data_IF_084280812094
#
_entry.id   IF_084280812094
#
_cell.length_a   1.000
_cell.length_b   1.000
_cell.length_c   1.000
_cell.angle_alpha   90.00
_cell.angle_beta   90.00
_cell.angle_gamma   90.00
#
_symmetry.space_group_name_H-M   'P 1'
#
loop_
_entity.id
_entity.type
_entity.pdbx_description
1 polymer ?
#
# COMPACT_ATOMS: atom_id res chain seq x y z
N UNK A 1 -3.27 -3.86 -12.28
CA UNK A 1 -4.44 -3.40 -12.16
C UNK A 1 -4.27 -2.85 -10.06
N UNK A 2 -4.59 -1.77 -9.95
CA UNK A 2 -4.46 -1.00 -8.24
C UNK A 2 -5.46 -2.11 -7.10
N UNK A 3 -5.10 -2.25 -6.16
CA UNK A 3 -5.96 -2.85 -5.64
C UNK A 3 -5.89 -1.64 -4.15
N UNK A 4 -7.30 -1.39 -3.10
CA UNK A 4 -7.44 -0.62 -2.50
C UNK A 4 -7.08 -2.02 -1.42
N UNK A 5 -5.66 -1.40 -0.28
CA UNK A 5 -5.97 -1.94 0.70
C UNK A 5 -6.62 -1.54 2.33
N UNK A 6 -6.62 -0.23 2.39
CA UNK A 6 -7.21 0.19 3.83
C UNK A 6 -6.85 1.55 3.87
N UNK A 7 -7.33 2.17 4.85
CA UNK A 7 -6.86 3.65 5.70
C UNK A 7 -6.76 3.34 6.78
N UNK A 8 -5.82 4.53 7.66
CA UNK A 8 -5.33 5.12 8.81
C UNK A 8 -5.02 5.93 9.05
N UNK A 9 -5.11 6.71 9.97
CA UNK A 9 -4.46 8.35 10.47
C UNK A 9 -3.49 8.13 11.20
N UNK A 10 -3.00 7.11 12.18
CA UNK A 10 -2.22 7.78 13.05
C UNK A 10 -1.03 6.07 13.43
N UNK A 11 -1.82 5.32 12.63
CA UNK A 11 -1.78 3.79 12.72
C UNK A 11 -0.80 2.84 11.86
N UNK A 12 -0.31 1.57 12.09
CA UNK A 12 0.90 1.27 11.00
C UNK A 12 -0.50 -0.06 9.98
N UNK A 13 -0.42 -0.07 8.43
CA UNK A 13 -0.86 -0.68 7.77
C UNK A 13 -0.15 -2.06 7.48
N UNK A 14 -0.32 -3.42 7.72
CA UNK A 14 0.16 -4.51 7.68
C UNK A 14 -0.35 -5.44 6.69
N UNK A 15 0.61 -5.84 5.52
CA UNK A 15 0.29 -6.69 4.54
C UNK A 15 1.11 -8.13 4.65
N UNK A 16 0.34 -9.43 5.26
CA UNK A 16 0.93 -10.77 5.01
C UNK A 16 0.94 -11.11 3.35
N UNK A 17 1.87 -11.75 2.82
CA UNK A 17 2.64 -12.87 2.01
C UNK A 17 2.64 -14.43 1.95
N UNK A 18 1.87 -15.13 1.54
CA UNK A 18 2.09 -16.17 1.04
C UNK A 18 3.51 -16.72 0.71
N UNK A 19 3.70 -18.43 1.11
CA UNK A 19 5.09 -18.78 0.22
C UNK A 19 4.86 -18.54 -1.52
N UNK A 20 3.47 -18.46 -1.70
CA UNK A 20 3.31 -18.45 -2.57
C UNK A 20 3.29 -17.06 -4.15
N UNK A 21 3.50 -16.11 -2.84
CA UNK A 21 4.22 -14.87 -3.15
C UNK A 21 5.64 -14.45 -3.62
N UNK A 22 6.55 -15.48 -2.99
CA UNK A 22 8.06 -15.51 -2.54
C UNK A 22 8.63 -15.05 -4.15
N UNK A 23 9.39 -13.97 -4.13
CA UNK A 23 10.35 -13.45 -5.45
C UNK A 23 9.21 -12.42 -6.16
N UNK A 24 8.14 -11.84 -5.67
CA UNK A 24 7.38 -11.06 -6.14
C UNK A 24 7.59 -9.58 -5.80
N UNK A 25 7.74 -8.90 -6.47
CA UNK A 25 7.79 -7.33 -5.82
C UNK A 25 6.40 -7.05 -5.43
N UNK A 26 6.23 -6.30 -4.38
CA UNK A 26 5.08 -5.52 -4.01
C UNK A 26 5.12 -4.07 -4.05
N UNK A 27 4.19 -3.40 -4.65
CA UNK A 27 4.19 -1.79 -5.28
C UNK A 27 2.54 -1.14 -4.37
N UNK A 28 3.68 0.01 -3.67
CA UNK A 28 2.39 0.46 -2.92
C UNK A 28 2.52 1.98 -3.12
N UNK A 29 1.22 2.55 -3.17
CA UNK A 29 1.11 4.02 -3.33
C UNK A 29 0.24 4.58 -2.51
N UNK A 30 0.63 5.96 -1.57
CA UNK A 30 -0.43 6.43 -0.67
C UNK A 30 -0.69 7.57 -1.05
N UNK A 31 -2.14 7.94 -0.32
CA UNK A 31 -2.64 9.72 -0.60
C UNK A 31 -2.95 10.00 0.49
N UNK A 32 -3.23 11.35 1.15
CA UNK A 32 -4.15 11.88 2.06
C UNK A 32 -5.55 11.39 1.75
N UNK A 33 -6.28 11.37 2.32
CA UNK A 33 -8.10 11.75 2.13
C UNK A 33 -8.13 12.53 3.37
N UNK A 34 -9.19 13.86 2.69
CA UNK A 34 -9.50 14.44 3.79
C UNK A 34 -11.38 14.10 3.75
N UNK A 35 -11.23 15.01 5.58
CA UNK A 35 -12.85 14.91 5.98
C UNK A 35 -13.97 15.08 5.03
N UNK A 36 -13.52 15.31 3.98
CA UNK A 36 -14.80 15.99 3.12
C UNK A 36 -14.37 15.30 1.73
N UNK A 37 -14.21 14.25 1.59
CA UNK A 37 -13.66 13.67 0.44
C UNK A 37 -12.50 13.86 -0.48
N UNK A 38 -11.63 14.89 0.11
CA UNK A 38 -10.82 15.63 -0.45
C UNK A 38 -9.82 14.51 -1.19
N UNK A 39 -8.90 14.89 -1.96
CA UNK A 39 -8.09 13.28 -2.02
C UNK A 39 -6.50 14.16 -2.66
N UNK A 40 -5.48 13.87 -1.57
CA UNK A 40 -4.58 14.57 -1.98
C UNK A 40 -3.72 13.95 -3.13
N UNK A 41 -2.30 14.58 -3.21
CA UNK A 41 -1.81 14.18 -4.22
C UNK A 41 -0.82 12.68 -3.93
N UNK A 42 -1.00 11.73 -5.12
CA UNK A 42 -0.42 10.39 -4.87
C UNK A 42 1.44 10.62 -4.45
N UNK A 43 1.94 9.45 -2.95
CA UNK A 43 2.66 9.47 -2.83
C UNK A 43 3.98 9.41 -4.15
N UNK A 44 5.16 9.15 -4.19
CA UNK A 44 6.13 8.10 -4.88
C UNK A 44 5.92 7.06 -4.58
N UNK A 45 6.19 6.07 -5.65
CA UNK A 45 5.80 4.55 -5.62
C UNK A 45 7.17 4.21 -4.65
N UNK A 46 6.03 3.05 -3.28
CA UNK A 46 7.45 2.39 -2.76
C UNK A 46 7.01 0.79 -3.35
N UNK A 47 7.90 0.20 -2.98
CA UNK A 47 8.36 -1.16 -3.28
C UNK A 47 9.07 -2.19 -2.48
N UNK A 48 9.20 -3.29 -2.51
CA UNK A 48 9.96 -4.23 -2.08
C UNK A 48 9.54 -5.74 -2.74
N UNK A 49 10.48 -6.38 -2.59
CA UNK A 49 10.13 -8.28 -2.93
C UNK A 49 10.24 -9.11 -1.62
N UNK A 50 9.10 -9.71 -1.98
CA UNK A 50 8.47 -10.97 -0.60
C UNK A 50 10.00 -11.83 -0.90
N UNK A 51 10.54 -12.19 0.12
CA UNK A 51 11.52 -13.15 0.53
C UNK A 51 10.88 -14.71 0.00
N UNK A 52 11.65 -15.36 -0.79
CA UNK A 52 11.24 -16.79 -1.40
C UNK A 52 11.12 -17.77 -0.13
#
# INVERSE_FOLDING_TARGET
MLRFVGLTTDSTLRQRFTAADGGKTAYYQLRWLGNGGERGPWSDVASATVAA
#
